data_IF_786120302981
#
_entry.id   IF_786120302981
#
_cell.length_a   1.000
_cell.length_b   1.000
_cell.length_c   1.000
_cell.angle_alpha   90.00
_cell.angle_beta   90.00
_cell.angle_gamma   90.00
#
_symmetry.space_group_name_H-M   'P 1'
#
loop_
_entity.id
_entity.type
_entity.pdbx_description
1 polymer ?
#
# COMPACT_ATOMS: atom_id res chain seq x y z
N UNK A 1 -35.31 13.00 -1.29
CA UNK A 1 -34.93 11.41 -0.41
C UNK A 1 -33.15 11.62 -0.55
N UNK A 2 -32.52 11.70 0.59
CA UNK A 2 -31.31 12.06 0.54
C UNK A 2 -29.86 11.27 -0.03
N UNK A 3 -30.54 10.03 -0.58
CA UNK A 3 -29.33 9.29 -1.37
C UNK A 3 -29.36 10.03 -3.01
N UNK A 4 -30.28 10.19 -3.79
CA UNK A 4 -30.23 10.72 -4.95
C UNK A 4 -29.58 12.01 -4.41
N UNK A 5 -29.63 12.60 -3.78
CA UNK A 5 -29.29 13.76 -3.37
C UNK A 5 -27.44 13.78 -3.25
N UNK A 6 -27.23 12.63 -2.53
CA UNK A 6 -25.93 12.44 -2.26
C UNK A 6 -25.28 12.04 -3.56
N UNK A 7 -25.89 11.44 -4.70
CA UNK A 7 -25.33 10.91 -5.96
C UNK A 7 -25.64 11.43 -6.71
N UNK A 8 -26.35 13.14 -6.83
CA UNK A 8 -26.39 14.12 -7.56
C UNK A 8 -24.83 15.10 -7.08
N UNK A 9 -24.70 15.26 -6.01
CA UNK A 9 -23.55 15.79 -5.68
C UNK A 9 -22.25 15.16 -5.61
N UNK A 10 -22.31 13.67 -5.51
CA UNK A 10 -21.14 12.77 -5.97
C UNK A 10 -20.73 13.76 -7.84
N UNK A 11 -21.77 13.23 -8.72
CA UNK A 11 -21.53 13.70 -10.04
C UNK A 11 -21.01 14.78 -10.18
N UNK A 12 -21.57 15.90 -9.54
CA UNK A 12 -21.02 17.38 -9.78
C UNK A 12 -19.24 17.67 -9.37
N UNK A 13 -19.04 17.06 -8.26
CA UNK A 13 -17.74 16.82 -7.93
C UNK A 13 -17.05 16.19 -8.88
N UNK A 14 -17.68 15.22 -9.01
CA UNK A 14 -16.44 13.75 -10.39
C UNK A 14 -16.57 14.65 -11.45
N UNK A 15 -17.27 15.49 -12.47
CA UNK A 15 -17.37 16.88 -13.44
C UNK A 15 -15.99 17.56 -12.87
N UNK A 16 -16.21 18.39 -11.93
CA UNK A 16 -15.15 19.66 -11.38
C UNK A 16 -13.86 18.72 -11.44
N UNK A 17 -12.96 19.23 -11.94
CA UNK A 17 -11.54 19.37 -12.48
C UNK A 17 -10.41 19.21 -11.06
N UNK A 18 -11.10 20.31 -10.65
CA UNK A 18 -10.32 20.93 -9.44
C UNK A 18 -10.54 20.27 -8.05
N UNK A 19 -11.52 19.19 -8.12
CA UNK A 19 -12.37 18.28 -6.93
C UNK A 19 -11.15 17.28 -6.44
N UNK A 20 -10.73 17.13 -5.13
CA UNK A 20 -9.95 16.23 -4.33
C UNK A 20 -10.50 15.21 -4.70
N UNK A 21 -11.34 14.28 -5.53
CA UNK A 21 -12.12 13.17 -5.39
C UNK A 21 -11.09 12.00 -5.99
N UNK A 22 -11.16 10.88 -5.26
CA UNK A 22 -10.21 9.84 -5.85
C UNK A 22 -11.36 9.19 -6.78
N UNK A 23 -11.03 8.27 -7.92
CA UNK A 23 -11.59 7.45 -8.74
C UNK A 23 -12.49 6.18 -7.70
N UNK A 24 -13.68 5.62 -8.41
CA UNK A 24 -13.67 4.49 -8.10
C UNK A 24 -12.71 3.15 -8.06
N UNK A 25 -12.79 3.15 -7.02
CA UNK A 25 -11.35 1.79 -6.80
C UNK A 25 -10.12 2.30 -6.08
N UNK A 26 -10.32 3.50 -6.06
CA UNK A 26 -8.92 4.51 -5.72
C UNK A 26 -9.37 4.92 -4.64
N UNK A 27 -8.08 5.34 -3.44
CA UNK A 27 -8.13 6.16 -2.38
C UNK A 27 -6.84 7.19 -2.55
N UNK A 28 -7.58 8.07 -1.79
CA UNK A 28 -6.18 8.63 -1.04
C UNK A 28 -5.58 8.47 0.31
N UNK A 29 -4.44 8.14 -0.06
CA UNK A 29 -3.78 7.54 1.41
C UNK A 29 -2.11 8.47 1.56
N UNK A 30 -2.04 8.42 2.52
CA UNK A 30 -0.54 9.17 3.45
C UNK A 30 0.12 8.16 3.29
N UNK A 31 1.56 7.82 2.62
CA UNK A 31 2.39 7.12 2.31
C UNK A 31 3.99 7.81 2.82
N UNK A 32 4.27 7.38 3.69
CA UNK A 32 5.61 8.45 4.61
C UNK A 32 6.79 7.99 3.69
N UNK A 33 6.51 6.32 3.33
CA UNK A 33 8.24 5.88 2.78
C UNK A 33 7.96 5.13 1.24
N UNK A 34 8.72 5.40 0.53
CA UNK A 34 8.48 4.57 -1.19
C UNK A 34 9.61 3.87 -1.09
N UNK A 35 9.37 2.50 -1.34
CA UNK A 35 10.67 1.81 -1.78
C UNK A 35 10.94 2.19 -3.18
N UNK A 36 12.30 2.17 -3.81
CA UNK A 36 12.57 2.22 -4.95
C UNK A 36 13.15 1.37 -5.79
N UNK A 37 12.55 1.33 -7.11
CA UNK A 37 13.59 -0.27 -7.37
C UNK A 37 14.14 0.27 -8.82
N UNK A 38 14.75 -0.34 -9.51
CA UNK A 38 15.19 -0.24 -11.03
C UNK A 38 13.98 -0.97 -11.64
N UNK A 39 14.28 -0.73 -13.12
CA UNK A 39 13.57 -1.51 -13.94
C UNK A 39 13.87 -3.29 -13.90
N UNK A 40 14.57 -3.91 -13.53
CA UNK A 40 15.35 -4.95 -13.23
C UNK A 40 14.56 -5.43 -11.47
N UNK A 41 13.83 -4.75 -10.84
CA UNK A 41 13.52 -5.06 -9.37
C UNK A 41 14.51 -4.82 -8.06
N UNK A 42 16.11 -4.48 -8.51
CA UNK A 42 16.79 -4.12 -8.04
C UNK A 42 16.58 -3.20 -6.70
N UNK A 43 16.64 -3.02 -5.33
CA UNK A 43 16.81 -2.30 -4.64
C UNK A 43 17.73 -0.88 -4.33
N UNK A 44 16.66 0.35 -5.03
CA UNK A 44 17.81 1.69 -4.68
C UNK A 44 17.93 2.65 -3.33
N UNK A 45 16.85 1.98 -3.03
CA UNK A 45 16.45 2.79 -1.43
C UNK A 45 15.03 3.12 -1.29
N UNK A 46 15.03 3.87 0.17
CA UNK A 46 13.85 4.27 0.35
C UNK A 46 13.72 6.10 0.85
N UNK A 47 12.82 6.27 -0.10
CA UNK A 47 12.26 8.15 0.11
C UNK A 47 12.00 8.33 0.99
N UNK A 48 11.73 9.18 2.08
CA UNK A 48 11.06 9.40 3.25
C UNK A 48 10.19 10.73 2.08
N UNK A 49 8.86 10.60 2.42
CA UNK A 49 7.81 11.38 1.75
C UNK A 49 7.02 12.34 2.52
N UNK A 50 7.55 12.84 4.02
CA UNK A 50 6.96 13.50 5.25
C UNK A 50 8.04 14.88 4.60
N UNK A 51 6.95 15.50 5.37
CA UNK A 51 7.17 17.08 5.05
C UNK A 51 7.07 17.68 6.32
N UNK A 52 7.73 18.91 6.74
CA UNK A 52 7.46 19.87 8.19
C UNK A 52 8.28 19.03 8.90
N UNK A 53 8.53 19.82 10.42
CA UNK A 53 9.47 20.10 11.43
C UNK A 53 8.75 19.31 12.62
N UNK A 54 9.61 18.54 13.45
CA UNK A 54 9.46 18.00 14.88
C UNK A 54 8.25 16.89 14.56
N UNK A 55 7.41 17.37 15.80
CA UNK A 55 6.06 16.29 15.59
C UNK A 55 5.03 16.36 14.71
N UNK A 56 5.13 17.63 13.69
CA UNK A 56 4.17 17.69 12.70
C UNK A 56 4.56 17.34 11.38
N UNK A 57 5.26 16.34 11.47
CA UNK A 57 5.43 15.54 10.41
C UNK A 57 4.32 15.06 9.38
N UNK A 58 3.98 15.49 8.31
CA UNK A 58 2.66 15.07 7.32
C UNK A 58 3.68 14.28 6.06
N UNK A 59 3.35 13.03 5.69
CA UNK A 59 3.66 12.40 5.06
C UNK A 59 2.77 12.75 3.57
N UNK A 60 3.19 12.80 2.04
CA UNK A 60 2.78 12.72 1.07
C UNK A 60 1.32 12.29 0.70
N UNK A 61 0.45 13.00 0.20
CA UNK A 61 -0.93 12.29 -0.46
C UNK A 61 -0.49 11.46 -1.73
N UNK A 62 -0.74 9.99 -1.81
CA UNK A 62 -0.92 9.61 -3.16
C UNK A 62 -2.01 8.91 -3.28
N UNK A 63 -2.74 8.49 -4.77
CA UNK A 63 -3.49 8.09 -5.18
C UNK A 63 -3.30 6.47 -5.19
N UNK A 64 -3.78 5.58 -4.30
CA UNK A 64 -3.72 4.02 -4.28
C UNK A 64 -4.89 3.38 -4.75
N UNK A 65 -4.73 2.42 -5.08
CA UNK A 65 -5.66 0.94 -5.20
C UNK A 65 -6.52 0.90 -3.72
N UNK A 66 -7.74 1.16 -3.69
CA UNK A 66 -8.79 0.91 -2.45
C UNK A 66 -7.90 0.40 -1.46
N UNK A 67 -8.06 -0.13 -0.17
CA UNK A 67 -7.65 -0.83 0.83
C UNK A 67 -8.56 -1.68 0.91
N UNK A 68 -8.07 -2.88 1.65
CA UNK A 68 -9.18 -3.48 1.89
C UNK A 68 -9.15 -3.80 3.58
N UNK A 69 -10.24 -3.82 4.52
CA UNK A 69 -10.53 -4.01 5.45
C UNK A 69 -10.14 -4.66 6.33
N UNK A 70 -8.46 -4.52 7.17
CA UNK A 70 -8.04 -5.30 7.62
C UNK A 70 -8.28 -6.11 9.21
N UNK A 71 -9.02 -6.86 9.29
CA UNK A 71 -9.96 -7.58 10.63
C UNK A 71 -8.58 -8.52 11.30
N UNK A 72 -9.59 -9.23 12.07
CA UNK A 72 -8.46 -10.84 12.57
C UNK A 72 -7.34 -10.84 11.76
N UNK A 73 -8.13 -11.16 10.47
CA UNK A 73 -7.63 -11.78 9.33
C UNK A 73 -6.51 -11.10 8.66
N UNK A 74 -5.86 -11.99 7.89
CA UNK A 74 -4.74 -11.36 7.34
C UNK A 74 -5.09 -10.70 5.59
N UNK A 75 -5.16 -9.97 5.05
CA UNK A 75 -5.93 -8.94 4.15
C UNK A 75 -4.50 -8.01 3.71
N UNK A 76 -3.89 -8.17 2.05
CA UNK A 76 -2.98 -7.42 1.79
C UNK A 76 -3.76 -6.41 0.86
N UNK A 77 -3.24 -4.93 0.82
CA UNK A 77 -3.34 -3.66 -0.39
C UNK A 77 -3.21 -4.70 -1.55
N UNK A 78 -2.93 -3.49 -2.53
CA UNK A 78 -2.46 -4.14 -3.27
C UNK A 78 -1.45 -2.84 -4.20
N UNK A 79 -0.30 -3.15 -3.88
CA UNK A 79 1.27 -2.78 -4.23
C UNK A 79 1.48 -1.35 -2.80
N UNK A 80 0.46 -1.35 -2.16
CA UNK A 80 1.42 -0.40 -0.75
C UNK A 80 0.60 -1.15 0.50
N UNK A 81 1.24 -1.33 1.34
CA UNK A 81 1.52 -2.14 2.62
C UNK A 81 2.13 -1.46 4.03
N UNK A 82 2.27 -1.83 5.08
CA UNK A 82 2.93 -1.57 6.04
C UNK A 82 4.35 -2.79 6.11
N UNK A 83 5.44 -2.18 6.99
CA UNK A 83 6.49 -3.40 6.55
C UNK A 83 6.41 -4.86 6.79
N UNK A 84 5.55 -5.25 7.59
CA UNK A 84 5.12 -6.40 7.70
C UNK A 84 4.78 -7.65 6.28
N UNK A 85 4.10 -6.61 5.76
CA UNK A 85 3.74 -7.02 4.61
C UNK A 85 4.82 -6.86 3.61
N UNK A 86 5.40 -5.91 3.17
CA UNK A 86 6.59 -5.51 2.49
C UNK A 86 7.79 -6.34 2.69
N UNK A 87 8.16 -6.68 3.62
CA UNK A 87 9.39 -7.30 4.11
C UNK A 87 9.44 -8.69 5.16
N UNK A 88 8.14 -8.71 5.50
CA UNK A 88 7.68 -9.32 6.49
C UNK A 88 8.50 -9.35 7.70
N UNK A 89 8.51 -7.89 8.20
CA UNK A 89 9.32 -8.06 9.47
C UNK A 89 8.09 -7.40 10.51
N UNK A 90 7.48 -7.86 11.35
CA UNK A 90 6.58 -7.11 11.83
C UNK A 90 7.42 -5.85 13.10
N UNK A 91 6.40 -5.11 13.35
CA UNK A 91 6.31 -3.94 14.42
C UNK A 91 6.54 -5.05 15.46
N UNK A 92 7.74 -4.51 16.54
CA UNK A 92 8.31 -5.17 17.91
C UNK A 92 7.16 -4.20 18.56
N UNK A 93 6.51 -5.55 19.91
CA UNK A 93 5.39 -5.02 20.89
C UNK A 93 5.23 -5.99 21.81
N UNK A 94 5.97 -5.68 23.04
CA UNK A 94 6.89 -5.79 23.60
C UNK A 94 5.45 -6.95 25.16
N UNK A 95 4.24 -6.32 24.61
CA UNK A 95 3.13 -6.94 24.93
C UNK A 95 2.52 -8.00 24.22
N UNK A 96 3.55 -8.49 22.87
CA UNK A 96 3.15 -9.71 22.50
C UNK A 96 4.12 -10.59 22.60
N UNK A 97 4.13 -11.59 21.87
CA UNK A 97 4.95 -12.81 21.83
C UNK A 97 5.45 -12.51 20.37
N UNK A 98 6.86 -12.06 20.59
CA UNK A 98 7.65 -11.74 19.59
C UNK A 98 7.86 -13.19 18.41
N UNK A 99 7.75 -14.27 18.70
CA UNK A 99 7.95 -15.18 17.56
C UNK A 99 6.86 -15.26 17.01
N UNK A 100 5.44 -15.34 18.07
CA UNK A 100 4.23 -14.94 17.21
C UNK A 100 4.09 -14.11 16.14
N UNK A 101 4.47 -13.24 16.16
CA UNK A 101 4.19 -11.64 15.76
C UNK A 101 5.42 -12.13 14.32
N UNK A 102 6.80 -12.61 14.43
CA UNK A 102 7.38 -13.10 13.03
C UNK A 102 6.27 -14.10 12.54
N UNK A 103 6.20 -15.12 12.65
CA UNK A 103 4.98 -15.65 12.27
C UNK A 103 4.34 -15.40 11.64
N UNK A 104 3.50 -14.68 11.92
CA UNK A 104 2.20 -13.56 11.13
C UNK A 104 3.03 -13.14 10.31
N UNK A 105 3.98 -11.95 10.40
CA UNK A 105 4.79 -11.36 9.74
C UNK A 105 4.66 -12.43 8.13
N UNK A 106 5.58 -13.20 8.40
CA UNK A 106 5.81 -14.21 7.03
C UNK A 106 4.16 -14.43 6.28
N UNK A 107 3.60 -14.82 7.19
CA UNK A 107 2.50 -14.94 6.10
C UNK A 107 0.96 -13.69 5.89
N UNK A 108 1.98 -12.58 6.19
CA UNK A 108 1.24 -11.49 5.99
C UNK A 108 2.14 -10.96 4.89
N UNK A 109 3.20 -10.78 4.40
CA UNK A 109 3.99 -10.99 3.24
C UNK A 109 3.73 -12.30 2.19
N UNK A 110 3.49 -13.22 2.08
CA UNK A 110 2.86 -14.18 1.62
C UNK A 110 1.47 -13.47 0.99
N UNK A 111 0.71 -13.20 1.77
CA UNK A 111 0.00 -12.69 1.57
C UNK A 111 -0.23 -11.09 0.56
N UNK A 112 1.15 -10.74 0.59
CA UNK A 112 0.79 -9.87 0.05
C UNK A 112 1.60 -9.94 -1.34
N UNK A 113 2.51 -10.67 -1.50
CA UNK A 113 2.79 -11.37 -2.95
C UNK A 113 2.17 -12.30 -3.88
N UNK A 114 1.36 -13.15 -3.04
CA UNK A 114 -0.19 -13.91 -3.58
C UNK A 114 -0.95 -12.50 -4.43
N UNK A 115 -1.48 -11.43 -3.47
CA UNK A 115 -2.10 -10.03 -3.78
C UNK A 115 -1.75 -9.86 -5.23
N UNK A 116 -0.78 -9.49 -5.42
CA UNK A 116 0.08 -8.83 -6.78
C UNK A 116 -0.47 -9.91 -7.79
N UNK A 117 0.27 -11.46 -7.30
CA UNK A 117 0.05 -12.42 -8.67
C UNK A 117 -1.10 -12.51 -8.93
N UNK A 118 -2.45 -12.72 -7.95
CA UNK A 118 -4.02 -13.02 -8.70
C UNK A 118 -4.29 -11.90 -9.19
N UNK A 119 -3.40 -10.78 -9.72
CA UNK A 119 -4.31 -9.79 -10.64
C UNK A 119 -3.45 -9.66 -11.81
N UNK A 120 -3.79 -10.32 -12.78
CA UNK A 120 -3.03 -11.19 -14.30
C UNK A 120 -2.33 -9.56 -14.62
N UNK A 121 -3.77 -8.95 -14.80
CA UNK A 121 -3.74 -7.84 -15.63
C UNK A 121 -2.63 -5.95 -14.94
N UNK A 122 -2.56 -6.65 -14.31
CA UNK A 122 -1.31 -5.64 -13.58
C UNK A 122 0.23 -5.73 -13.73
N UNK A 123 -0.42 -8.08 -14.22
CA UNK A 123 1.75 -8.07 -14.25
C UNK A 123 2.39 -8.22 -15.67
N UNK A 124 1.19 -8.12 -16.22
CA UNK A 124 1.80 -7.34 -17.89
C UNK A 124 2.30 -6.18 -17.74
N UNK A 125 2.64 -5.21 -16.82
CA UNK A 125 3.40 -4.18 -16.45
C UNK A 125 4.63 -4.45 -16.23
N UNK A 126 5.92 -4.10 -16.58
CA UNK A 126 7.04 -4.48 -16.28
C UNK A 126 7.76 -3.98 -15.23
N UNK A 127 7.18 -2.78 -14.39
CA UNK A 127 6.94 -1.95 -12.94
C UNK A 127 6.79 -2.80 -12.18
N UNK A 128 5.73 -3.60 -12.51
CA UNK A 128 4.52 -4.10 -11.33
C UNK A 128 5.58 -5.42 -11.43
N UNK A 129 6.14 -6.21 -12.50
CA UNK A 129 6.66 -7.63 -12.52
C UNK A 129 8.19 -7.11 -11.74
N UNK A 130 8.67 -6.14 -11.84
CA UNK A 130 9.86 -5.40 -11.02
C UNK A 130 9.50 -5.66 -9.23
N UNK A 131 9.02 -5.02 -9.11
CA UNK A 131 8.11 -5.21 -8.06
C UNK A 131 7.84 -6.32 -7.08
N UNK A 132 7.10 -7.38 -7.91
CA UNK A 132 7.05 -8.43 -7.97
C UNK A 132 8.08 -9.41 -7.60
N UNK A 133 9.14 -9.33 -8.59
CA UNK A 133 10.61 -10.60 -8.43
C UNK A 133 11.30 -9.57 -6.76
N UNK A 134 11.42 -8.40 -6.60
CA UNK A 134 12.06 -7.77 -5.60
C UNK A 134 11.13 -8.45 -4.28
N UNK A 135 10.15 -8.40 -4.13
CA UNK A 135 9.29 -9.12 -2.65
C UNK A 135 9.19 -10.67 -3.21
N UNK A 136 9.12 -11.69 -4.13
CA UNK A 136 9.23 -12.69 -4.15
C UNK A 136 11.29 -12.99 -3.85
N UNK A 137 12.27 -12.37 -4.61
CA UNK A 137 13.85 -13.06 -3.95
C UNK A 137 13.84 -12.65 -2.07
N UNK A 138 13.01 -11.78 -1.71
CA UNK A 138 13.01 -11.49 -0.46
C UNK A 138 14.37 -10.75 0.04
N UNK A 139 14.96 -10.49 -0.51
CA UNK A 139 16.46 -9.67 -0.57
C UNK A 139 16.17 -8.42 -0.58
N UNK A 140 16.02 -7.79 0.83
CA UNK A 140 16.26 -6.32 1.06
C UNK A 140 16.98 -5.44 1.31
N UNK A 141 18.67 -5.91 1.10
CA UNK A 141 19.84 -5.84 1.43
C UNK A 141 19.96 -4.76 0.54
#
# INVERSE_FOLDING_TARGET
MILQALSAYYRRLKADENSNIAPRGFEKKRIPFIIVLDNKGNFQGIVDTRTGEGKKTIAREYLVPHGVKKSVNIAANLLWDNQAYVFGIPRPDPKKDAERLKKRAVLQHQAFIERIRQTPSIMEDEAVSSVFNFLSEGNFE
#
